data_IF_397296544594
#
_entry.id   IF_397296544594
#
_cell.length_a   1.000
_cell.length_b   1.000
_cell.length_c   1.000
_cell.angle_alpha   90.00
_cell.angle_beta   90.00
_cell.angle_gamma   90.00
#
_symmetry.space_group_name_H-M   'P 1'
#
loop_
_entity.id
_entity.type
_entity.pdbx_description
1 polymer ?
#
# COMPACT_ATOMS: atom_id res chain seq x y z
N UNK A 1 -50.73 -31.89 38.69
CA UNK A 1 -51.17 -31.46 37.30
C UNK A 1 -49.99 -30.77 36.85
N UNK A 2 -49.73 -30.69 35.48
CA UNK A 2 -48.13 -30.93 35.06
C UNK A 2 -47.62 -29.57 34.84
N UNK A 3 -45.84 -29.33 34.52
CA UNK A 3 -45.53 -30.30 33.33
C UNK A 3 -45.91 -30.35 32.57
N UNK A 4 -45.12 -28.88 32.17
CA UNK A 4 -44.70 -28.36 30.60
C UNK A 4 -43.10 -28.36 30.55
N UNK A 5 -42.53 -29.30 29.84
CA UNK A 5 -42.54 -29.68 28.63
C UNK A 5 -41.37 -28.43 28.16
N UNK A 6 -40.00 -28.31 28.15
CA UNK A 6 -39.23 -27.49 27.04
C UNK A 6 -38.37 -28.36 26.27
N UNK A 7 -38.77 -28.70 25.33
CA UNK A 7 -38.32 -29.31 23.82
C UNK A 7 -38.36 -28.55 22.85
N UNK A 8 -37.00 -28.12 22.11
CA UNK A 8 -37.60 -27.33 20.92
C UNK A 8 -36.30 -27.25 19.72
N UNK A 9 -36.13 -28.59 19.51
CA UNK A 9 -36.29 -28.38 17.75
C UNK A 9 -34.09 -27.50 17.12
N UNK A 10 -33.30 -28.76 17.16
CA UNK A 10 -32.18 -28.83 16.50
C UNK A 10 -32.22 -27.20 15.26
N UNK A 11 -31.18 -26.68 15.34
CA UNK A 11 -31.19 -25.40 14.62
C UNK A 11 -30.04 -26.17 13.47
N UNK A 12 -30.31 -26.50 12.22
CA UNK A 12 -29.68 -27.39 11.09
C UNK A 12 -29.02 -26.51 10.81
N UNK A 13 -27.43 -26.68 10.82
CA UNK A 13 -26.37 -26.29 10.91
C UNK A 13 -26.11 -26.11 8.57
N UNK A 14 -26.35 -25.55 8.01
CA UNK A 14 -26.32 -25.64 6.70
C UNK A 14 -24.86 -24.87 6.17
N UNK A 15 -23.96 -25.71 5.72
CA UNK A 15 -22.88 -25.59 5.10
C UNK A 15 -23.16 -25.03 4.54
N UNK A 16 -23.05 -23.48 3.81
CA UNK A 16 -22.45 -23.36 2.72
C UNK A 16 -21.34 -22.90 2.54
N UNK A 17 -21.16 -23.89 1.47
CA UNK A 17 -19.59 -24.34 0.54
C UNK A 17 -19.35 -23.31 -0.80
N UNK A 18 -19.00 -22.08 -0.25
CA UNK A 18 -18.15 -20.61 -0.82
C UNK A 18 -17.33 -21.22 -1.79
N UNK A 19 -17.66 -21.47 -3.10
CA UNK A 19 -16.45 -22.17 -4.25
C UNK A 19 -16.32 -20.17 -4.69
N UNK A 20 -14.80 -19.95 -4.87
CA UNK A 20 -14.00 -18.87 -5.02
C UNK A 20 -14.11 -19.38 -7.25
N UNK A 21 -14.59 -17.85 -7.90
CA UNK A 21 -14.76 -17.85 -8.87
C UNK A 21 -13.73 -17.95 -9.67
N UNK A 22 -12.85 -18.75 -9.99
CA UNK A 22 -11.54 -18.54 -11.24
C UNK A 22 -12.05 -17.28 -11.97
N UNK A 23 -11.28 -16.28 -11.56
CA UNK A 23 -11.01 -15.30 -12.74
C UNK A 23 -10.35 -15.87 -14.37
N UNK A 24 -11.20 -16.00 -15.19
CA UNK A 24 -10.84 -16.01 -16.45
C UNK A 24 -10.35 -14.68 -17.26
N UNK A 25 -9.24 -14.87 -17.58
CA UNK A 25 -9.25 -13.38 -18.94
C UNK A 25 -9.65 -13.71 -19.88
N UNK A 26 -9.96 -12.47 -20.70
CA UNK A 26 -10.64 -12.22 -21.83
C UNK A 26 -9.92 -11.44 -22.56
N UNK A 27 -9.30 -11.40 -24.10
CA UNK A 27 -8.57 -10.83 -24.68
C UNK A 27 -9.40 -9.83 -25.66
N UNK A 28 -9.77 -8.76 -25.05
CA UNK A 28 -10.50 -7.97 -26.87
C UNK A 28 -9.76 -7.26 -27.56
N UNK A 29 -10.72 -7.92 -28.54
CA UNK A 29 -9.92 -7.12 -30.00
C UNK A 29 -9.29 -5.37 -30.17
N UNK A 30 -8.49 -5.21 -30.57
CA UNK A 30 -7.95 -4.04 -30.53
C UNK A 30 -8.68 -3.19 -32.44
N UNK A 31 -9.28 -2.23 -32.63
CA UNK A 31 -9.65 -1.80 -33.43
C UNK A 31 -9.17 -0.64 -34.43
N UNK A 32 -8.65 -1.90 -35.48
CA UNK A 32 -8.20 -1.22 -36.46
C UNK A 32 -8.58 0.39 -37.16
N UNK A 33 -7.92 1.16 -37.38
CA UNK A 33 -8.52 2.06 -37.88
C UNK A 33 -8.49 1.85 -39.51
N UNK A 34 -9.30 2.23 -40.31
CA UNK A 34 -8.53 2.31 -42.08
C UNK A 34 -7.79 3.79 -42.18
N UNK A 35 -6.86 3.93 -42.73
CA UNK A 35 -7.06 4.56 -43.92
C UNK A 35 -6.09 4.38 -45.13
N UNK A 36 -6.60 5.35 -46.42
CA UNK A 36 -6.44 4.64 -47.39
C UNK A 36 -5.49 5.58 -48.27
N UNK A 37 -4.41 4.96 -49.30
CA UNK A 37 -3.13 5.84 -50.01
C UNK A 37 -2.26 4.85 -50.73
N UNK A 38 -3.09 4.49 -51.99
CA UNK A 38 -2.52 4.73 -53.70
C UNK A 38 -1.16 4.14 -53.71
N UNK A 39 -0.90 3.51 -54.61
CA UNK A 39 0.33 2.92 -55.71
C UNK A 39 1.50 2.38 -55.04
N UNK A 40 2.02 1.79 -55.99
CA UNK A 40 2.43 0.81 -57.06
C UNK A 40 3.54 0.32 -57.81
N UNK A 41 3.91 -1.25 -58.06
CA UNK A 41 5.00 -1.50 -59.10
C UNK A 41 6.41 -1.74 -58.29
N UNK A 42 7.08 -2.02 -58.64
CA UNK A 42 7.56 -3.42 -59.03
C UNK A 42 8.99 -4.10 -59.99
N UNK A 43 9.42 -5.21 -59.99
CA UNK A 43 10.83 -5.46 -60.58
C UNK A 43 11.97 -6.37 -59.69
N UNK A 44 12.95 -7.10 -60.05
CA UNK A 44 12.98 -7.96 -60.87
C UNK A 44 14.33 -8.40 -60.57
N UNK A 45 14.72 -9.98 -61.61
CA UNK A 45 16.18 -10.59 -62.09
C UNK A 45 16.69 -11.05 -60.65
N UNK A 46 17.34 -12.08 -60.85
CA UNK A 46 18.02 -13.00 -61.52
C UNK A 46 19.04 -13.66 -61.92
N UNK A 47 19.70 -14.67 -62.06
CA UNK A 47 21.04 -15.36 -62.63
C UNK A 47 21.37 -16.69 -61.93
N UNK A 48 22.24 -17.37 -62.57
CA UNK A 48 22.07 -18.58 -63.04
C UNK A 48 23.31 -19.89 -63.67
N UNK A 49 23.07 -20.79 -62.95
CA UNK A 49 24.33 -21.69 -64.02
C UNK A 49 25.48 -22.42 -62.88
N UNK A 50 26.07 -23.19 -63.02
CA UNK A 50 26.60 -24.80 -64.10
C UNK A 50 26.23 -25.69 -63.34
N UNK A 51 26.47 -26.35 -64.20
CA UNK A 51 26.85 -28.13 -63.66
C UNK A 51 28.61 -28.20 -64.27
N UNK A 52 29.26 -29.52 -63.84
CA UNK A 52 29.17 -30.85 -64.09
C UNK A 52 30.27 -31.64 -63.31
N UNK A 53 30.90 -32.90 -63.02
CA UNK A 53 30.34 -34.36 -63.89
C UNK A 53 30.27 -35.35 -62.70
N UNK A 54 29.57 -36.22 -63.30
CA UNK A 54 29.54 -37.70 -62.77
C UNK A 54 29.90 -38.58 -61.53
N UNK A 55 30.08 -39.54 -61.03
CA UNK A 55 29.94 -40.30 -60.05
C UNK A 55 28.86 -41.35 -59.11
N UNK A 56 28.17 -42.21 -59.76
CA UNK A 56 27.31 -43.26 -59.16
C UNK A 56 26.66 -43.50 -58.06
N UNK A 57 25.72 -44.45 -57.57
CA UNK A 57 25.11 -45.31 -56.82
C UNK A 57 24.18 -44.50 -55.62
N UNK A 58 23.37 -45.26 -55.47
CA UNK A 58 22.39 -45.18 -54.50
C UNK A 58 21.23 -44.25 -53.99
N UNK A 59 19.82 -44.80 -53.11
CA UNK A 59 18.89 -43.96 -52.19
C UNK A 59 17.94 -43.23 -52.87
N UNK A 60 16.72 -43.41 -52.81
CA UNK A 60 15.56 -42.64 -52.29
C UNK A 60 14.91 -41.10 -53.46
N UNK A 61 14.47 -42.00 -54.23
CA UNK A 61 13.25 -40.67 -54.76
C UNK A 61 12.07 -41.35 -54.85
N UNK A 62 10.74 -40.55 -54.43
CA UNK A 62 9.91 -40.29 -55.62
C UNK A 62 9.65 -38.62 -55.19
N UNK A 63 9.41 -37.97 -55.97
CA UNK A 63 8.43 -36.69 -56.21
C UNK A 63 6.89 -36.42 -55.74
N UNK A 64 7.11 -35.68 -55.32
CA UNK A 64 6.41 -34.77 -55.67
C UNK A 64 6.37 -32.97 -54.57
N UNK A 65 6.66 -31.74 -55.06
CA UNK A 65 7.02 -30.81 -54.23
C UNK A 65 6.33 -29.33 -54.93
N UNK A 66 6.46 -28.31 -53.83
CA UNK A 66 5.93 -27.11 -54.40
C UNK A 66 6.80 -26.05 -53.21
N UNK A 67 6.90 -24.80 -54.10
CA UNK A 67 6.98 -23.69 -53.67
C UNK A 67 7.59 -23.00 -52.80
N UNK A 68 8.51 -22.13 -52.74
CA UNK A 68 9.14 -21.19 -51.71
C UNK A 68 8.55 -20.12 -51.29
N UNK A 69 7.88 -20.80 -49.60
CA UNK A 69 6.96 -19.50 -49.33
C UNK A 69 7.61 -19.19 -48.00
N UNK A 70 8.33 -20.31 -47.07
CA UNK A 70 8.79 -20.33 -46.07
C UNK A 70 9.22 -19.92 -45.28
N UNK A 71 10.26 -18.77 -45.98
CA UNK A 71 11.50 -18.37 -45.21
C UNK A 71 11.34 -16.93 -44.46
N UNK A 72 10.31 -16.33 -44.68
CA UNK A 72 9.32 -15.37 -44.06
C UNK A 72 8.64 -15.30 -42.76
N UNK A 73 8.30 -16.90 -42.36
CA UNK A 73 7.97 -16.72 -41.30
C UNK A 73 8.64 -16.99 -40.19
N UNK A 74 9.76 -17.89 -40.79
CA UNK A 74 10.96 -18.37 -39.63
C UNK A 74 11.92 -16.70 -38.93
N UNK A 75 12.31 -15.63 -39.67
CA UNK A 75 12.69 -14.64 -39.49
C UNK A 75 11.60 -14.33 -37.88
N UNK A 76 10.43 -14.35 -38.28
CA UNK A 76 9.91 -13.31 -37.09
C UNK A 76 9.27 -14.23 -36.03
N UNK A 77 9.35 -15.37 -36.44
CA UNK A 77 9.29 -16.70 -35.15
C UNK A 77 10.91 -16.14 -34.36
N UNK A 78 11.78 -16.35 -34.67
CA UNK A 78 12.95 -16.59 -33.94
C UNK A 78 13.41 -15.27 -33.21
N UNK A 79 12.73 -13.90 -34.04
CA UNK A 79 12.26 -12.64 -33.60
C UNK A 79 11.36 -13.06 -32.29
N UNK A 80 10.80 -13.38 -32.19
CA UNK A 80 9.94 -13.65 -31.55
C UNK A 80 10.49 -14.47 -29.88
N UNK A 81 11.05 -15.59 -30.08
CA UNK A 81 11.60 -16.78 -29.09
C UNK A 81 13.18 -15.12 -28.92
N UNK A 82 13.72 -14.76 -29.60
CA UNK A 82 14.90 -14.11 -28.84
C UNK A 82 14.26 -13.11 -28.09
N UNK A 83 12.77 -12.48 -28.19
CA UNK A 83 12.39 -11.58 -27.38
C UNK A 83 11.75 -12.38 -26.30
N UNK A 84 11.31 -13.31 -26.02
CA UNK A 84 10.80 -14.41 -24.84
C UNK A 84 12.09 -14.65 -24.13
N UNK A 85 13.29 -15.26 -24.53
CA UNK A 85 14.34 -15.48 -23.59
C UNK A 85 14.91 -14.37 -23.03
N UNK A 86 15.08 -13.15 -24.05
CA UNK A 86 15.47 -11.41 -23.55
C UNK A 86 14.47 -11.34 -22.35
N UNK A 87 12.90 -11.44 -22.21
CA UNK A 87 12.09 -11.51 -21.02
C UNK A 87 12.12 -12.12 -19.94
N UNK A 88 12.98 -14.04 -19.96
CA UNK A 88 12.99 -14.43 -19.31
C UNK A 88 14.60 -14.15 -18.30
N UNK A 89 15.42 -14.00 -19.49
CA UNK A 89 16.80 -13.42 -19.23
C UNK A 89 17.27 -12.18 -18.06
N UNK A 90 15.90 -11.19 -18.32
CA UNK A 90 16.18 -9.94 -17.23
C UNK A 90 15.22 -10.34 -16.29
N UNK A 91 14.88 -11.88 -15.49
CA UNK A 91 14.63 -11.38 -14.12
C UNK A 91 16.39 -11.67 -13.69
N UNK A 92 16.51 -9.91 -13.55
CA UNK A 92 17.27 -9.85 -12.70
C UNK A 92 16.74 -10.48 -11.27
N UNK A 93 18.18 -10.97 -10.52
CA UNK A 93 17.28 -11.57 -8.95
C UNK A 93 16.20 -10.00 -8.67
N UNK A 94 15.14 -10.38 -8.15
CA UNK A 94 14.09 -9.22 -7.20
C UNK A 94 14.65 -10.33 -6.30
N UNK A 95 15.69 -8.69 -5.54
CA UNK A 95 16.21 -8.49 -4.43
C UNK A 95 15.53 -9.83 -3.42
N UNK A 96 15.64 -10.10 -2.38
CA UNK A 96 14.71 -10.81 -1.85
C UNK A 96 15.63 -9.54 -0.63
N UNK A 97 14.62 -8.58 -0.63
CA UNK A 97 14.54 -7.50 0.76
C UNK A 97 14.64 -8.53 2.23
N UNK A 98 16.05 -8.76 2.09
CA UNK A 98 15.82 -9.36 3.39
C UNK A 98 15.14 -9.40 4.85
N UNK A 99 14.58 -10.48 5.36
CA UNK A 99 13.60 -9.62 6.52
C UNK A 99 14.65 -8.50 7.44
N UNK A 100 15.76 -8.80 7.68
CA UNK A 100 16.91 -7.82 8.15
C UNK A 100 16.92 -6.82 7.55
N UNK A 101 17.12 -6.33 6.42
CA UNK A 101 16.85 -5.36 5.15
C UNK A 101 15.43 -4.06 5.47
N UNK A 102 14.29 -5.24 5.46
CA UNK A 102 13.04 -4.83 5.96
C UNK A 102 13.20 -4.09 7.06
N UNK A 103 13.31 -5.19 8.16
CA UNK A 103 13.38 -4.32 9.62
C UNK A 103 14.56 -3.76 9.80
N UNK A 104 15.87 -3.34 9.31
CA UNK A 104 16.60 -2.32 9.70
C UNK A 104 16.32 -0.95 8.93
N UNK A 105 15.45 -0.95 8.11
CA UNK A 105 15.09 -0.02 7.45
C UNK A 105 13.90 0.69 8.21
N UNK A 106 12.66 -0.17 8.44
CA UNK A 106 11.74 0.12 10.00
C UNK A 106 12.30 0.70 10.88
N UNK A 107 13.48 -0.04 11.49
CA UNK A 107 13.51 0.64 12.93
C UNK A 107 14.62 1.81 12.55
N UNK A 108 15.36 1.88 11.48
CA UNK A 108 16.24 3.36 11.26
C UNK A 108 15.31 4.70 11.08
N UNK A 109 13.63 4.61 10.00
CA UNK A 109 12.99 5.12 10.15
C UNK A 109 11.98 5.68 11.32
N UNK A 110 11.86 4.63 12.32
CA UNK A 110 11.32 4.55 13.83
C UNK A 110 12.04 5.80 14.45
N UNK A 111 13.49 5.55 14.74
CA UNK A 111 14.43 5.90 15.46
C UNK A 111 14.79 7.53 14.89
N UNK A 112 14.55 7.78 13.47
CA UNK A 112 14.25 9.19 13.02
C UNK A 112 13.07 10.25 13.54
N UNK A 113 11.92 9.35 14.00
CA UNK A 113 10.65 9.68 14.36
C UNK A 113 10.78 11.38 15.73
N UNK A 114 10.67 12.37 15.51
CA UNK A 114 11.12 13.27 17.05
C UNK A 114 9.93 12.60 17.89
N UNK A 115 8.64 11.90 17.66
CA UNK A 115 8.18 11.16 18.93
C UNK A 115 8.78 10.07 19.48
N UNK A 116 9.60 8.61 18.97
CA UNK A 116 9.87 8.00 19.68
C UNK A 116 11.18 8.39 20.42
N UNK A 117 12.44 9.91 19.69
CA UNK A 117 13.13 10.46 20.43
C UNK A 117 12.96 10.89 21.81
N UNK A 118 11.48 11.27 21.58
CA UNK A 118 10.87 12.25 22.71
C UNK A 118 9.98 11.20 23.98
N UNK A 119 9.80 9.97 23.09
CA UNK A 119 9.58 8.78 24.59
C UNK A 119 10.85 7.84 24.94
N UNK A 120 11.88 8.40 24.29
CA UNK A 120 13.17 7.28 24.37
C UNK A 120 13.94 8.38 25.73
N UNK A 121 13.59 9.94 25.43
CA UNK A 121 14.29 10.82 26.39
C UNK A 121 13.50 10.70 27.48
N UNK A 122 12.09 10.52 27.64
CA UNK A 122 11.35 10.36 28.66
C UNK A 122 11.28 9.05 29.28
N UNK A 123 11.72 7.67 28.95
CA UNK A 123 11.94 6.77 29.61
C UNK A 123 13.18 6.87 29.80
N UNK A 124 13.69 7.45 29.56
CA UNK A 124 15.49 7.54 29.86
C UNK A 124 15.43 7.99 31.50
N UNK A 125 14.77 9.63 31.39
CA UNK A 125 14.78 10.55 32.74
C UNK A 125 14.00 9.43 33.43
N UNK A 126 13.31 9.06 33.56
CA UNK A 126 12.30 8.17 34.55
C UNK A 126 12.52 7.35 34.70
N UNK A 127 13.48 6.37 34.05
CA UNK A 127 14.40 5.32 34.78
C UNK A 127 15.40 5.77 35.12
N UNK A 128 16.23 6.70 34.98
CA UNK A 128 17.82 7.12 35.61
C UNK A 128 17.17 8.21 37.15
N UNK A 129 15.67 8.84 36.93
CA UNK A 129 14.92 9.18 38.41
C UNK A 129 15.06 8.54 39.14
N UNK A 130 14.48 7.29 39.00
CA UNK A 130 13.54 5.86 39.75
C UNK A 130 14.45 4.97 40.00
N UNK A 131 15.61 4.78 39.25
CA UNK A 131 16.58 4.06 39.68
C UNK A 131 16.16 2.74 39.84
N UNK A 132 15.75 1.94 38.87
CA UNK A 132 14.86 0.45 39.57
C UNK A 132 15.75 -0.50 39.22
N UNK A 133 15.47 -1.98 39.53
CA UNK A 133 16.31 -2.77 39.56
C UNK A 133 18.05 -2.78 40.50
N UNK A 134 17.43 -2.39 41.72
CA UNK A 134 18.74 -1.58 42.06
C UNK A 134 20.00 -0.97 41.33
N UNK A 135 19.35 0.02 40.72
CA UNK A 135 20.44 0.74 39.66
C UNK A 135 20.64 2.27 40.77
N UNK A 136 19.31 2.40 41.55
CA UNK A 136 19.16 3.81 42.56
C UNK A 136 20.09 3.76 43.52
N UNK A 137 20.38 2.17 43.89
CA UNK A 137 21.30 2.07 45.16
C UNK A 137 22.88 1.74 44.43
N UNK A 138 22.79 1.27 43.57
CA UNK A 138 24.37 0.66 42.87
C UNK A 138 24.90 2.07 42.30
N UNK A 139 24.17 2.68 41.69
CA UNK A 139 24.51 4.17 40.78
C UNK A 139 24.48 5.10 41.57
N UNK A 140 25.40 6.16 41.36
CA UNK A 140 24.86 7.80 41.42
C UNK A 140 24.59 8.40 40.27
N UNK A 141 23.59 9.60 40.47
CA UNK A 141 22.48 9.48 39.50
C UNK A 141 23.41 10.12 37.68
N UNK A 142 24.22 10.52 37.99
CA UNK A 142 25.13 10.82 36.83
C UNK A 142 25.61 9.23 35.96
N UNK A 143 26.17 8.34 36.28
CA UNK A 143 26.63 6.72 35.81
C UNK A 143 25.03 6.89 35.46
N UNK A 144 24.17 6.75 36.48
CA UNK A 144 22.80 6.29 36.52
C UNK A 144 22.16 6.26 35.32
N UNK A 145 22.22 7.80 34.83
CA UNK A 145 21.51 8.52 33.85
C UNK A 145 22.56 8.25 32.13
N UNK A 146 23.34 7.74 32.40
CA UNK A 146 24.52 7.34 30.93
C UNK A 146 23.97 5.49 30.66
N UNK A 147 24.10 4.82 32.38
CA UNK A 147 24.04 4.08 31.77
C UNK A 147 22.19 3.50 31.12
N UNK A 148 20.99 3.91 31.83
CA UNK A 148 19.78 4.45 30.96
C UNK A 148 19.67 5.09 29.68
N UNK A 149 20.48 5.77 29.26
CA UNK A 149 20.71 6.47 27.66
C UNK A 149 21.05 6.15 26.87
N UNK A 150 21.99 4.74 27.39
CA UNK A 150 22.86 3.56 26.63
C UNK A 150 21.84 2.29 26.13
N UNK A 151 21.40 1.96 27.66
CA UNK A 151 20.57 1.04 28.06
C UNK A 151 19.11 0.51 26.60
N UNK A 152 18.21 1.95 26.82
CA UNK A 152 17.33 2.30 26.59
C UNK A 152 17.02 1.99 24.93
N UNK A 153 18.11 2.75 24.04
CA UNK A 153 17.90 2.70 22.92
C UNK A 153 18.40 1.41 22.01
N UNK A 154 19.38 0.75 23.09
CA UNK A 154 19.99 -0.46 22.31
C UNK A 154 18.84 -1.44 22.52
N UNK A 155 18.36 -1.72 23.75
CA UNK A 155 16.79 -3.21 23.96
C UNK A 155 15.55 -2.48 22.94
N UNK A 156 15.26 -1.39 22.42
CA UNK A 156 14.16 -0.59 21.92
C UNK A 156 14.97 -0.92 20.44
N UNK A 157 15.73 -1.32 19.94
CA UNK A 157 16.74 -1.74 18.80
C UNK A 157 16.22 -2.94 18.43
N UNK A 158 16.95 -3.62 19.75
CA UNK A 158 16.71 -5.06 19.73
C UNK A 158 15.55 -5.98 19.39
N UNK A 159 14.63 -5.02 20.21
CA UNK A 159 13.23 -5.63 20.33
C UNK A 159 12.09 -5.49 19.45
N UNK A 160 12.41 -3.85 18.60
CA UNK A 160 11.68 -3.75 17.53
C UNK A 160 12.62 -4.52 15.90
N UNK A 161 13.60 -5.19 16.24
CA UNK A 161 13.92 -5.57 14.85
C UNK A 161 13.81 -7.07 15.30
N UNK A 162 14.10 -7.53 16.40
CA UNK A 162 13.75 -8.98 16.17
C UNK A 162 11.95 -9.57 16.48
N UNK A 163 11.21 -8.23 16.69
CA UNK A 163 9.77 -7.90 16.93
C UNK A 163 9.52 -8.50 15.03
N UNK A 164 9.91 -7.45 14.73
CA UNK A 164 9.55 -6.90 12.77
C UNK A 164 10.02 -8.51 12.50
N UNK A 165 10.79 -9.09 12.80
CA UNK A 165 11.22 -10.00 11.94
C UNK A 165 10.68 -11.34 12.23
N UNK A 166 10.21 -11.93 13.63
CA UNK A 166 9.27 -12.57 13.24
C UNK A 166 7.71 -12.29 12.92
N UNK A 167 7.45 -11.20 13.32
CA UNK A 167 5.95 -10.89 12.41
C UNK A 167 5.78 -11.01 10.64
N UNK A 168 7.28 -10.70 10.27
CA UNK A 168 7.17 -10.53 8.85
C UNK A 168 7.73 -11.77 8.64
N UNK A 169 8.55 -13.14 9.23
CA UNK A 169 7.99 -14.32 8.85
C UNK A 169 7.13 -14.98 8.89
N UNK A 170 6.13 -14.86 10.01
CA UNK A 170 5.41 -15.69 10.16
C UNK A 170 3.69 -15.56 10.05
N UNK A 171 3.79 -13.81 9.40
CA UNK A 171 2.38 -13.19 8.81
C UNK A 171 2.46 -14.38 7.24
N UNK A 172 3.23 -14.73 6.62
CA UNK A 172 2.85 -15.68 5.55
C UNK A 172 2.43 -17.04 5.82
N UNK A 173 2.12 -17.56 7.22
CA UNK A 173 2.03 -19.08 7.09
C UNK A 173 0.96 -19.00 8.74
N UNK A 174 0.82 -18.15 9.55
CA UNK A 174 0.17 -18.24 10.69
C UNK A 174 -0.30 -16.79 10.59
N UNK A 175 -1.54 -16.73 11.45
CA UNK A 175 -2.69 -15.71 11.90
C UNK A 175 -1.84 -14.70 13.27
N UNK A 176 -2.24 -13.62 13.19
CA UNK A 176 -1.89 -12.87 13.86
C UNK A 176 -1.45 -13.03 15.45
N UNK A 177 -2.73 -13.35 16.04
CA UNK A 177 -2.88 -14.23 17.19
C UNK A 177 -2.00 -14.83 17.62
N UNK A 178 -1.28 -15.43 16.62
CA UNK A 178 0.43 -16.53 16.96
C UNK A 178 1.64 -15.74 17.12
N UNK A 179 1.32 -14.95 15.54
CA UNK A 179 2.83 -14.24 15.39
C UNK A 179 3.30 -13.01 16.41
N UNK A 180 2.17 -12.59 17.27
CA UNK A 180 2.55 -11.45 18.08
C UNK A 180 3.05 -11.64 19.66
N UNK A 181 2.13 -13.15 20.39
CA UNK A 181 3.10 -13.28 21.10
C UNK A 181 4.31 -14.50 20.83
N UNK A 182 4.70 -14.82 20.31
CA UNK A 182 6.09 -15.40 19.33
C UNK A 182 6.87 -14.54 19.17
N UNK A 183 6.16 -13.28 18.78
CA UNK A 183 7.50 -11.87 18.31
C UNK A 183 7.51 -11.37 19.73
N UNK A 184 6.70 -11.54 20.58
CA UNK A 184 7.18 -10.68 22.35
C UNK A 184 7.81 -11.57 22.63
N UNK A 185 8.11 -12.77 22.92
CA UNK A 185 9.05 -14.09 23.08
C UNK A 185 10.06 -13.92 22.72
N UNK A 186 10.42 -13.97 21.39
CA UNK A 186 11.52 -13.82 21.16
C UNK A 186 12.26 -12.51 21.17
N UNK A 187 11.85 -11.41 21.49
CA UNK A 187 12.45 -10.24 21.30
C UNK A 187 12.64 -10.33 22.62
N UNK A 188 11.43 -10.50 23.69
CA UNK A 188 11.93 -11.02 25.12
C UNK A 188 13.40 -11.73 25.49
N UNK A 189 13.40 -12.80 24.88
CA UNK A 189 14.74 -13.70 25.00
C UNK A 189 16.05 -12.49 24.63
N UNK A 190 15.99 -12.09 23.59
CA UNK A 190 17.20 -11.56 23.16
C UNK A 190 17.60 -10.10 23.99
N UNK A 191 16.65 -9.35 24.44
CA UNK A 191 16.41 -8.36 25.46
C UNK A 191 17.02 -8.87 26.80
N UNK A 192 16.74 -10.01 27.14
CA UNK A 192 17.34 -10.57 28.51
C UNK A 192 18.29 -10.55 28.22
N UNK A 193 19.14 -11.44 27.30
CA UNK A 193 20.44 -11.89 27.12
C UNK A 193 21.29 -10.46 27.08
N UNK A 194 20.87 -9.26 26.81
CA UNK A 194 21.35 -7.88 26.41
C UNK A 194 21.30 -6.98 27.72
N UNK A 195 20.47 -6.98 28.45
CA UNK A 195 20.56 -6.82 30.01
C UNK A 195 21.14 -7.25 30.42
N UNK A 196 20.86 -8.73 30.53
CA UNK A 196 22.13 -9.49 31.46
C UNK A 196 23.59 -9.03 30.87
N UNK A 197 24.20 -8.79 30.10
CA UNK A 197 25.42 -8.65 28.91
C UNK A 197 25.63 -7.20 29.78
N UNK A 198 24.73 -6.46 29.59
CA UNK A 198 24.81 -4.99 29.99
C UNK A 198 24.89 -4.57 31.75
N UNK A 199 24.58 -5.76 32.46
CA UNK A 199 24.74 -6.16 34.11
C UNK A 199 25.61 -6.35 34.14
N UNK A 200 26.24 -7.39 33.85
CA UNK A 200 27.35 -7.94 33.74
C UNK A 200 28.50 -7.46 33.52
N UNK A 201 29.02 -6.38 32.41
CA UNK A 201 29.45 -5.29 31.85
C UNK A 201 29.51 -4.52 33.35
N UNK A 202 28.05 -3.58 33.75
CA UNK A 202 28.31 -2.42 34.66
C UNK A 202 28.69 -2.86 35.92
N UNK A 203 28.35 -4.10 36.47
CA UNK A 203 28.46 -4.70 37.64
C UNK A 203 29.23 -5.45 38.09
N UNK A 204 29.54 -6.64 37.01
CA UNK A 204 30.13 -7.38 37.46
C UNK A 204 29.48 -8.61 37.32
N UNK A 205 30.13 -9.79 38.07
CA UNK A 205 29.08 -11.15 38.83
C UNK A 205 28.07 -11.06 40.24
N UNK A 206 28.56 -9.74 40.48
CA UNK A 206 27.86 -9.38 42.02
C UNK A 206 26.94 -9.25 42.60
N UNK A 207 25.65 -8.53 41.62
CA UNK A 207 24.37 -7.84 41.89
C UNK A 207 23.28 -9.25 41.21
N UNK A 208 22.98 -9.50 41.66
CA UNK A 208 21.19 -10.13 41.50
C UNK A 208 20.40 -9.52 41.50
N UNK A 209 20.44 -8.07 40.34
CA UNK A 209 19.14 -6.86 40.62
C UNK A 209 17.85 -7.43 40.64
N UNK A 210 18.10 -8.45 39.39
CA UNK A 210 16.58 -9.29 39.20
C UNK A 210 16.89 -10.45 38.89
N UNK A 211 16.39 -11.44 38.94
CA UNK A 211 16.19 -13.24 38.46
C UNK A 211 15.83 -12.54 36.74
N UNK A 212 16.65 -13.70 36.00
CA UNK A 212 16.65 -13.63 34.64
C UNK A 212 15.04 -13.65 34.33
N UNK A 213 14.41 -14.52 34.92
CA UNK A 213 12.84 -14.65 34.65
C UNK A 213 11.89 -13.19 34.61
N UNK A 214 12.08 -12.84 35.65
CA UNK A 214 11.62 -11.20 35.52
C UNK A 214 12.03 -10.42 34.69
N UNK A 215 13.37 -10.38 34.42
CA UNK A 215 13.18 -9.75 33.16
C UNK A 215 13.13 -9.67 31.94
N UNK A 216 12.93 -11.62 31.80
CA UNK A 216 12.28 -11.86 30.46
C UNK A 216 10.97 -11.20 30.34
N UNK A 217 10.32 -11.54 31.89
CA UNK A 217 8.58 -11.43 31.88
C UNK A 217 8.31 -9.50 31.49
N UNK A 218 9.36 -8.95 32.23
CA UNK A 218 8.82 -7.70 31.83
C UNK A 218 9.56 -7.26 30.33
N UNK A 219 10.41 -7.70 29.83
CA UNK A 219 10.76 -7.45 28.72
C UNK A 219 10.05 -8.03 27.93
N UNK A 220 9.27 -8.99 27.90
CA UNK A 220 8.06 -9.67 26.68
C UNK A 220 7.10 -8.94 26.72
N UNK A 221 6.58 -8.43 27.84
CA UNK A 221 5.24 -7.38 28.12
C UNK A 221 5.49 -5.98 27.49
N UNK A 222 6.26 -5.35 27.95
CA UNK A 222 7.41 -3.99 27.23
C UNK A 222 7.20 -4.33 25.90
N UNK A 223 7.69 -4.92 25.22
CA UNK A 223 7.21 -5.43 23.74
C UNK A 223 6.35 -5.79 23.23
N UNK A 224 5.24 -6.82 23.52
CA UNK A 224 4.02 -6.72 23.31
C UNK A 224 2.94 -5.37 23.55
N UNK A 225 3.30 -5.15 24.68
CA UNK A 225 2.55 -3.33 24.25
C UNK A 225 3.28 -2.45 23.50
N UNK A 226 4.11 -2.43 23.20
CA UNK A 226 4.70 -1.56 22.33
C UNK A 226 4.32 -2.03 20.54
N UNK A 227 4.12 -3.48 20.52
CA UNK A 227 3.28 -4.36 19.57
C UNK A 227 1.98 -3.33 19.01
N UNK A 228 1.60 -3.87 20.30
CA UNK A 228 -0.07 -3.52 20.30
C UNK A 228 -0.49 -1.70 20.02
N UNK A 229 0.43 -1.25 20.77
CA UNK A 229 0.04 -0.01 20.98
C UNK A 229 0.42 0.60 19.55
N UNK A 230 1.47 0.47 19.23
CA UNK A 230 2.03 1.24 17.98
C UNK A 230 0.88 0.57 16.64
N UNK A 231 0.37 -0.42 16.49
CA UNK A 231 -0.65 -1.02 15.90
C UNK A 231 -1.97 -0.20 16.01
N UNK A 232 -2.54 -0.05 16.84
CA UNK A 232 -4.00 0.87 17.05
C UNK A 232 -3.38 2.68 16.75
N UNK A 233 -2.39 3.02 17.00
CA UNK A 233 -2.14 4.14 16.32
C UNK A 233 -1.95 4.32 14.96
N UNK A 234 -1.67 3.17 14.32
CA UNK A 234 -1.55 3.12 12.98
C UNK A 234 -2.75 3.07 12.02
N UNK A 235 -3.84 2.17 13.00
CA UNK A 235 -5.20 2.19 12.55
C UNK A 235 -5.85 3.24 12.89
N UNK A 236 -5.72 4.42 13.82
CA UNK A 236 -6.59 5.70 13.97
C UNK A 236 -5.57 6.40 13.15
N UNK A 237 -4.46 6.33 12.52
CA UNK A 237 -4.37 7.27 11.81
C UNK A 237 -4.77 6.43 10.16
N UNK A 238 -5.00 5.22 10.10
CA UNK A 238 -5.84 4.78 8.01
C UNK A 238 -6.90 5.31 8.86
N UNK A 239 -7.69 4.89 9.64
CA UNK A 239 -8.83 5.19 9.70
C UNK A 239 -9.11 7.28 9.38
N UNK A 240 -7.98 8.02 10.05
CA UNK A 240 -7.85 9.52 9.40
C UNK A 240 -8.36 9.61 8.54
N UNK A 241 -9.57 9.95 7.47
CA UNK A 241 -8.80 10.26 6.05
C UNK A 241 -7.99 11.28 5.64
N UNK A 242 -7.25 11.00 4.94
CA UNK A 242 -5.92 11.26 4.33
C UNK A 242 -6.70 12.77 3.72
N UNK A 243 -6.08 14.09 4.27
CA UNK A 243 -6.60 15.47 3.48
C UNK A 243 -6.03 15.50 1.46
N UNK A 244 -7.26 16.05 1.06
CA UNK A 244 -6.98 15.86 -0.11
C UNK A 244 -6.21 16.38 -0.92
N UNK A 245 -4.39 15.93 -1.62
CA UNK A 245 -3.36 16.35 -2.39
C UNK A 245 -3.91 18.23 -2.49
N UNK A 246 -4.78 18.30 -3.15
CA UNK A 246 -5.20 19.77 -3.31
C UNK A 246 -5.20 20.87 -2.32
N UNK A 247 -5.79 20.30 -0.94
CA UNK A 247 -5.64 21.07 0.45
C UNK A 247 -4.46 21.32 0.61
N UNK A 248 -3.44 20.91 0.26
CA UNK A 248 -1.95 21.30 0.13
C UNK A 248 -1.18 22.56 -0.54
N UNK A 249 -1.72 22.86 -1.63
CA UNK A 249 -1.62 23.78 -2.82
C UNK A 249 -2.28 25.57 -1.65
N UNK A 250 -2.86 24.71 -0.93
CA UNK A 250 -3.58 26.52 -0.27
C UNK A 250 -3.24 26.56 0.87
N UNK A 251 -3.27 28.03 1.03
CA UNK A 251 -2.38 28.76 2.87
C UNK A 251 -3.54 28.19 3.79
N UNK A 252 -2.47 27.97 4.65
CA UNK A 252 -2.98 27.28 6.09
C UNK A 252 -4.13 27.22 6.54
N UNK A 253 -4.41 28.55 6.64
CA UNK A 253 -5.58 29.61 7.22
C UNK A 253 -6.52 28.69 6.28
N UNK A 254 -6.83 28.96 4.75
CA UNK A 254 -7.87 28.35 4.29
C UNK A 254 -7.96 26.45 3.97
N UNK A 255 -7.54 25.85 4.50
CA UNK A 255 -7.18 24.53 4.67
C UNK A 255 -8.76 23.96 5.63
N UNK A 256 -9.77 23.42 4.91
CA UNK A 256 -11.20 23.16 5.58
C UNK A 256 -11.42 22.05 4.73
N UNK A 257 -12.69 21.45 5.28
CA UNK A 257 -13.92 20.46 4.39
C UNK A 257 -13.78 21.22 2.69
N UNK A 258 -13.68 21.18 1.57
CA UNK A 258 -13.83 21.06 0.21
C UNK A 258 -15.67 21.34 0.16
N UNK A 259 -15.60 22.73 -0.66
CA UNK A 259 -17.46 22.69 -0.92
C UNK A 259 -17.50 22.83 -2.26
N UNK A 260 -16.89 23.26 -3.34
CA UNK A 260 -16.93 23.19 -4.48
C UNK A 260 -15.58 23.51 -5.19
N UNK A 261 -15.18 23.34 -6.24
CA UNK A 261 -14.52 23.95 -7.40
C UNK A 261 -14.77 24.31 -8.07
N UNK A 262 -14.29 25.41 -9.03
CA UNK A 262 -14.69 26.23 -9.98
C UNK A 262 -14.20 26.56 -10.97
N UNK A 263 -13.57 27.12 -12.21
CA UNK A 263 -13.03 27.31 -13.54
C UNK A 263 -13.34 28.40 -13.40
N UNK A 264 -12.23 29.70 -13.28
CA UNK A 264 -12.47 30.81 -13.70
C UNK A 264 -11.15 31.00 -14.40
N UNK A 265 -11.34 31.05 -16.07
CA UNK A 265 -10.79 31.46 -17.14
C UNK A 265 -9.54 30.08 -16.84
N UNK A 266 -8.49 30.60 -16.43
CA UNK A 266 -7.39 29.74 -16.66
C UNK A 266 -7.05 29.06 -15.22
N UNK A 267 -7.64 29.47 -13.98
CA UNK A 267 -7.32 29.11 -12.89
C UNK A 267 -8.69 27.90 -12.24
N UNK A 268 -8.34 27.43 -11.10
CA UNK A 268 -9.11 26.91 -10.47
C UNK A 268 -9.70 27.58 -8.92
N UNK A 269 -10.95 27.93 -8.90
CA UNK A 269 -11.17 28.41 -7.71
C UNK A 269 -11.93 27.40 -6.65
N UNK A 270 -11.21 27.16 -5.56
CA UNK A 270 -11.27 25.43 -4.98
C UNK A 270 -11.92 26.55 -3.61
N UNK A 271 -13.09 26.03 -3.20
CA UNK A 271 -13.76 26.77 -2.39
C UNK A 271 -13.72 26.04 -1.20
N UNK A 272 -13.64 25.88 0.09
CA UNK A 272 -13.69 25.29 1.12
C UNK A 272 -14.35 26.04 2.57
N UNK A 273 -14.86 25.36 3.69
CA UNK A 273 -15.62 26.09 4.86
C UNK A 273 -14.64 26.73 5.36
N UNK A 274 -13.58 27.45 5.00
CA UNK A 274 -12.41 28.44 5.68
C UNK A 274 -12.26 29.27 4.67
N UNK A 275 -12.84 28.83 3.70
CA UNK A 275 -12.74 30.17 2.57
C UNK A 275 -12.28 29.67 1.23
N UNK A 276 -11.61 30.61 0.65
CA UNK A 276 -11.12 30.15 -0.98
C UNK A 276 -10.20 30.39 -1.28
N UNK A 277 -9.13 30.21 -2.19
CA UNK A 277 -8.41 30.23 -2.99
C UNK A 277 -8.38 30.12 -4.79
N UNK A 278 -7.51 30.54 -5.59
CA UNK A 278 -7.84 30.26 -7.20
C UNK A 278 -6.19 29.60 -6.77
N UNK A 279 -6.05 28.64 -7.92
CA UNK A 279 -4.85 28.13 -8.29
C UNK A 279 -4.85 27.70 -9.65
N UNK A 280 -3.65 28.10 -10.17
CA UNK A 280 -3.41 27.84 -11.54
C UNK A 280 -3.13 26.66 -12.20
N UNK A 281 -4.39 25.95 -12.50
CA UNK A 281 -4.54 24.38 -12.78
C UNK A 281 -5.59 24.15 -13.59
N UNK A 282 -5.93 22.77 -14.21
CA UNK A 282 -7.02 22.58 -14.84
C UNK A 282 -7.81 21.96 -13.98
N UNK A 283 -9.72 22.24 -14.47
CA UNK A 283 -10.13 21.45 -13.16
C UNK A 283 -10.19 19.92 -13.10
N UNK A 284 -9.58 19.20 -14.35
CA UNK A 284 -9.43 17.51 -14.58
C UNK A 284 -8.44 17.10 -13.63
N UNK A 285 -7.32 17.91 -13.31
CA UNK A 285 -6.59 17.79 -12.66
C UNK A 285 -6.82 18.47 -11.08
N UNK A 286 -7.07 18.76 -10.81
CA UNK A 286 -7.86 19.22 -9.72
C UNK A 286 -8.88 18.70 -8.95
N UNK A 287 -9.71 17.83 -9.96
CA UNK A 287 -10.68 16.84 -9.42
C UNK A 287 -9.77 15.64 -9.08
N UNK A 288 -8.91 15.12 -9.98
CA UNK A 288 -7.91 14.27 -9.42
C UNK A 288 -7.83 14.10 -8.13
N UNK A 289 -7.26 15.50 -7.62
CA UNK A 289 -6.48 15.84 -6.31
C UNK A 289 -7.97 16.10 -4.94
N UNK A 290 -8.90 16.07 -5.37
CA UNK A 290 -9.69 15.87 -4.46
C UNK A 290 -9.59 14.67 -3.78
N UNK A 291 -9.17 13.52 -4.40
CA UNK A 291 -9.47 12.00 -4.11
C UNK A 291 -10.55 11.23 -4.96
N UNK A 292 -10.89 10.08 -4.50
CA UNK A 292 -12.06 9.69 -4.88
C UNK A 292 -13.10 9.39 -4.48
N UNK A 293 -14.64 9.49 -4.36
CA UNK A 293 -15.52 9.08 -3.89
C UNK A 293 -15.93 10.45 -3.12
N UNK A 294 -15.17 11.79 -3.03
CA UNK A 294 -15.87 13.32 -1.92
C UNK A 294 -16.23 13.79 -2.65
N UNK A 295 -16.81 13.38 -4.00
CA UNK A 295 -17.59 14.65 -5.17
C UNK A 295 -17.53 14.36 -6.00
N UNK A 296 -18.67 14.68 -7.10
CA UNK A 296 -18.78 14.82 -8.34
C UNK A 296 -18.63 16.08 -9.14
N UNK A 297 -18.23 15.90 -10.25
CA UNK A 297 -18.74 16.44 -11.29
C UNK A 297 -19.89 17.26 -11.97
N UNK A 298 -20.24 18.31 -11.79
CA UNK A 298 -21.46 18.42 -12.68
C UNK A 298 -21.37 19.43 -13.46
N UNK A 299 -20.82 20.04 -13.64
CA UNK A 299 -20.76 20.75 -14.64
C UNK A 299 -19.34 20.87 -15.74
N UNK A 300 -18.70 21.14 -16.60
CA UNK A 300 -17.46 21.01 -17.59
C UNK A 300 -16.70 21.91 -16.96
N UNK A 301 -17.44 22.70 -15.90
CA UNK A 301 -16.58 23.94 -15.19
C UNK A 301 -17.11 24.15 -13.92
N UNK A 302 -17.64 23.03 -13.15
CA UNK A 302 -18.00 22.70 -11.99
C UNK A 302 -17.72 21.55 -11.15
N UNK A 303 -17.16 21.16 -9.92
CA UNK A 303 -17.19 19.71 -9.28
C UNK A 303 -17.97 19.92 -8.02
N UNK A 304 -18.54 19.38 -7.36
CA UNK A 304 -18.88 19.58 -6.10
C UNK A 304 -18.59 18.53 -4.97
N UNK A 305 -18.69 19.06 -3.55
CA UNK A 305 -18.25 17.70 -2.74
C UNK A 305 -19.50 16.96 -2.16
N UNK A 306 -19.85 16.10 -2.19
CA UNK A 306 -21.39 15.25 -1.30
C UNK A 306 -21.94 15.72 -0.70
N UNK A 307 -20.96 15.94 0.38
CA UNK A 307 -21.06 16.09 2.07
C UNK A 307 -21.50 17.51 2.36
N UNK A 308 -21.45 18.44 1.23
CA UNK A 308 -21.61 20.06 1.55
C UNK A 308 -22.88 19.74 0.26
N UNK A 309 -23.49 19.15 -0.25
CA UNK A 309 -24.74 19.30 -0.86
C UNK A 309 -25.85 19.44 0.01
N UNK A 310 -26.83 20.91 0.07
CA UNK A 310 -27.95 20.82 0.97
C UNK A 310 -29.15 20.50 0.04
N UNK A 311 -29.48 20.57 -1.12
CA UNK A 311 -30.70 20.22 -2.56
C UNK A 311 -29.83 19.69 -3.69
N UNK A 312 -31.09 19.29 -4.37
CA UNK A 312 -30.55 19.51 -5.90
C UNK A 312 -32.37 19.61 -6.52
N UNK A 313 -32.37 20.56 -7.30
CA UNK A 313 -33.75 20.77 -7.57
C UNK A 313 -33.50 21.06 -9.04
N UNK A 314 -34.72 20.07 -9.88
CA UNK A 314 -34.37 20.30 -11.21
C UNK A 314 -35.40 20.87 -12.14
N UNK A 315 -34.07 22.04 -13.17
CA UNK A 315 -34.46 22.78 -13.79
C UNK A 315 -35.13 22.84 -15.39
N UNK A 316 -36.09 21.44 -15.51
CA UNK A 316 -36.00 21.30 -16.91
C UNK A 316 -35.34 20.02 -17.26
N UNK A 317 -34.61 20.68 -18.33
CA UNK A 317 -33.53 20.13 -18.82
C UNK A 317 -32.13 20.35 -17.91
N UNK A 318 -32.11 21.41 -17.08
CA UNK A 318 -30.99 21.20 -16.04
C UNK A 318 -30.76 20.88 -15.21
N UNK A 319 -29.80 20.71 -13.99
CA UNK A 319 -30.61 20.59 -12.33
C UNK A 319 -30.02 22.07 -11.90
N UNK A 320 -30.47 22.51 -10.45
CA UNK A 320 -29.33 23.37 -9.55
C UNK A 320 -28.81 22.70 -8.11
N UNK A 321 -27.63 22.95 -8.15
CA UNK A 321 -27.32 22.40 -6.36
C UNK A 321 -27.20 23.53 -5.66
N UNK A 322 -28.10 23.47 -4.44
CA UNK A 322 -27.72 24.27 -3.34
C UNK A 322 -27.01 24.16 -2.54
N UNK A 323 -25.59 25.00 -2.39
CA UNK A 323 -24.63 24.21 -1.50
C UNK A 323 -24.88 24.30 0.35
N UNK A 324 -24.42 23.78 1.11
CA UNK A 324 -25.17 24.45 2.58
C UNK A 324 -23.86 25.49 3.07
N UNK A 325 -23.58 26.53 2.13
CA UNK A 325 -22.84 28.04 1.88
C UNK A 325 -24.32 28.74 1.72
N UNK A 326 -25.09 28.14 0.63
CA UNK A 326 -26.36 28.88 0.22
C UNK A 326 -26.16 29.64 -1.31
N UNK A 327 -24.82 28.83 -1.67
CA UNK A 327 -24.40 28.85 -3.05
C UNK A 327 -25.36 27.79 -4.01
N UNK A 328 -26.01 28.64 -4.78
CA UNK A 328 -26.14 27.56 -6.16
C UNK A 328 -25.02 27.39 -7.37
N UNK A 329 -25.19 25.99 -7.90
CA UNK A 329 -24.19 25.85 -8.37
C UNK A 329 -25.13 24.82 -9.89
N UNK A 330 -24.94 25.77 -10.92
CA UNK A 330 -25.50 24.78 -12.18
C UNK A 330 -24.73 23.51 -12.64
N UNK A 331 -26.17 22.14 -12.73
CA UNK A 331 -25.26 20.97 -13.26
C UNK A 331 -26.25 21.13 -14.61
N UNK A 332 -25.28 20.70 -15.34
CA UNK A 332 -25.43 20.35 -17.19
C UNK A 332 -26.40 18.90 -16.83
N UNK A 333 -27.08 18.96 -18.85
CA UNK A 333 -28.20 18.11 -18.74
C UNK A 333 -27.29 17.02 -18.79
N UNK A 334 -26.25 16.48 -19.48
CA UNK A 334 -25.06 15.77 -19.55
C UNK A 334 -24.75 15.53 -18.44
N UNK A 335 -24.81 15.62 -16.80
CA UNK A 335 -24.24 15.01 -15.55
C UNK A 335 -25.97 14.64 -14.86
N UNK A 336 -27.05 15.09 -15.44
CA UNK A 336 -28.29 14.78 -14.79
C UNK A 336 -27.86 13.28 -14.52
N UNK A 337 -27.96 12.09 -15.68
CA UNK A 337 -27.37 10.91 -15.03
C UNK A 337 -26.73 10.33 -13.92
N UNK A 338 -26.18 10.86 -13.88
CA UNK A 338 -24.64 10.75 -12.62
C UNK A 338 -25.44 11.56 -11.25
N UNK A 339 -25.89 12.53 -11.63
CA UNK A 339 -26.65 12.55 -10.35
C UNK A 339 -28.35 12.29 -10.00
N UNK A 340 -28.70 11.37 -10.88
CA UNK A 340 -30.05 10.23 -10.13
C UNK A 340 -29.10 9.17 -10.30
N UNK A 341 -27.71 8.53 -10.70
CA UNK A 341 -27.22 7.47 -10.21
C UNK A 341 -26.44 7.48 -8.80
N UNK A 342 -26.52 8.78 -8.70
CA UNK A 342 -25.78 9.22 -7.08
C UNK A 342 -27.09 9.59 -6.02
N UNK A 343 -28.19 9.16 -6.51
CA UNK A 343 -29.43 9.38 -5.43
C UNK A 343 -30.01 10.65 -5.16
N UNK A 344 -29.28 12.13 -5.78
CA UNK A 344 -29.27 13.45 -5.40
C UNK A 344 -30.10 13.71 -6.36
N UNK A 345 -31.16 12.97 -7.17
CA UNK A 345 -32.75 13.34 -7.86
C UNK A 345 -33.28 12.00 -8.23
N UNK A 346 -34.64 12.11 -7.94
CA UNK A 346 -35.72 10.98 -7.73
C UNK A 346 -35.21 10.59 -9.61
N UNK A 347 -35.88 9.66 -9.98
CA UNK A 347 -34.94 8.25 -10.88
C UNK A 347 -36.02 8.63 -12.00
#
# INVERSE_FOLDING_TARGET
MPVIAKDDSAVTAIAITQSRPRKRCDPSPLRRKRMSGVRMRAASAATRWICTSAGAARIGARFIGSSPFAFHAAGLEQGRERRTRRCSEMQEPFVEDTVTQVALRETRTTFASPRALAAMAAAVALLALAGPFGTGDALAFVPRLAYWTFTVPITYATGSLVGTCVLVAMRRSRPFWQAMPAAAIAAGLVITGVVALLNWITFGSGLELLPLSAIFLASAIVTGAVIVLSRELERETEARPVPPPLLERLDFAKRGPLLSLSVQDHYVEVVTTRGTSLILMRLSDAIRETGADTGMQVHRSHWVAFDQIESVTREGYKARITLKDGRDIPASRSYIPALKEAGLLPR
#
